data_IF_248385629776
#
_entry.id   IF_248385629776
#
_cell.length_a   1.000
_cell.length_b   1.000
_cell.length_c   1.000
_cell.angle_alpha   90.00
_cell.angle_beta   90.00
_cell.angle_gamma   90.00
#
_symmetry.space_group_name_H-M   'P 1'
#
loop_
_entity.id
_entity.type
_entity.pdbx_description
1 polymer ?
#
# COMPACT_ATOMS: atom_id res chain seq x y z
N UNK A 1 -8.67 36.35 1.74
CA UNK A 1 -9.31 35.97 0.52
C UNK A 1 -8.28 34.76 -0.05
N UNK A 2 -6.99 34.27 0.72
CA UNK A 2 -6.47 33.24 0.83
C UNK A 2 -6.76 31.88 1.24
N UNK A 3 -7.45 32.24 2.64
CA UNK A 3 -7.58 31.08 3.39
C UNK A 3 -9.11 30.14 2.83
N UNK A 4 -10.28 30.88 2.41
CA UNK A 4 -11.57 30.88 1.68
C UNK A 4 -11.13 29.80 0.57
N UNK A 5 -10.16 30.04 -0.25
CA UNK A 5 -9.45 29.28 -1.34
C UNK A 5 -9.21 28.01 -0.73
N UNK A 6 -8.20 28.14 0.06
CA UNK A 6 -7.96 27.05 0.74
C UNK A 6 -9.04 25.88 0.74
N UNK A 7 -10.04 26.25 1.78
CA UNK A 7 -10.62 25.43 2.31
C UNK A 7 -11.88 24.76 1.33
N UNK A 8 -12.43 25.64 0.33
CA UNK A 8 -12.96 25.20 -0.81
C UNK A 8 -11.99 24.30 -1.76
N UNK A 9 -10.72 24.13 -2.27
CA UNK A 9 -9.91 23.36 -2.60
C UNK A 9 -10.20 22.05 -1.71
N UNK A 10 -9.51 22.29 -0.40
CA UNK A 10 -9.96 20.75 0.22
C UNK A 10 -11.01 20.06 0.50
N UNK A 11 -12.35 21.06 0.39
CA UNK A 11 -13.48 20.13 -0.03
C UNK A 11 -13.57 19.42 -1.20
N UNK A 12 -13.30 19.51 -2.43
CA UNK A 12 -13.28 19.77 -3.53
C UNK A 12 -12.62 18.27 -3.65
N UNK A 13 -10.78 18.24 -3.34
CA UNK A 13 -10.33 17.16 -2.93
C UNK A 13 -11.16 15.85 -2.07
N UNK A 14 -11.68 16.45 -1.16
CA UNK A 14 -12.39 15.43 -0.51
C UNK A 14 -13.57 14.72 -0.70
N UNK A 15 -14.10 15.63 -1.71
CA UNK A 15 -15.53 15.03 -2.97
C UNK A 15 -15.06 13.65 -3.87
N UNK A 16 -14.29 14.42 -4.83
CA UNK A 16 -13.46 14.04 -5.57
C UNK A 16 -13.06 12.33 -5.02
N UNK A 17 -11.98 12.37 -3.88
CA UNK A 17 -12.01 11.38 -3.29
C UNK A 17 -12.80 10.21 -2.89
N UNK A 18 -14.47 10.75 -2.45
CA UNK A 18 -15.46 10.21 -2.20
C UNK A 18 -16.01 9.73 -3.80
N UNK A 19 -15.91 10.11 -4.60
CA UNK A 19 -16.67 9.96 -5.79
C UNK A 19 -15.73 8.66 -6.57
N UNK A 20 -14.31 8.80 -6.21
CA UNK A 20 -13.84 7.83 -7.08
C UNK A 20 -13.76 6.57 -6.18
N UNK A 21 -13.96 6.32 -4.72
CA UNK A 21 -14.14 5.23 -3.86
C UNK A 21 -16.09 4.66 -3.98
N UNK A 22 -16.69 5.56 -4.05
CA UNK A 22 -18.47 5.05 -4.88
C UNK A 22 -18.13 4.41 -5.99
N UNK A 23 -17.72 4.66 -7.13
CA UNK A 23 -17.94 4.22 -8.02
C UNK A 23 -17.03 3.14 -8.63
N UNK A 24 -15.87 2.58 -7.57
CA UNK A 24 -15.31 1.58 -7.41
C UNK A 24 -15.81 0.17 -6.44
N UNK A 25 -17.20 0.81 -5.95
CA UNK A 25 -17.60 0.21 -4.41
C UNK A 25 -17.68 -1.84 -5.16
N UNK A 26 -17.87 -2.05 -6.59
CA UNK A 26 -18.15 -3.35 -7.00
C UNK A 26 -16.52 -4.14 -6.68
N UNK A 27 -15.53 -3.67 -6.36
CA UNK A 27 -14.53 -4.10 -5.86
C UNK A 27 -14.40 -4.59 -4.22
N UNK A 28 -15.31 -4.07 -3.83
CA UNK A 28 -15.20 -4.38 -2.01
C UNK A 28 -15.48 -5.83 -1.77
N UNK A 29 -16.09 -6.39 -2.68
CA UNK A 29 -16.34 -7.71 -2.92
C UNK A 29 -15.13 -8.75 -2.79
N UNK A 30 -14.57 -9.01 -1.99
CA UNK A 30 -12.82 -9.72 -1.86
C UNK A 30 -13.17 -11.42 -1.89
N UNK A 31 -14.16 -12.00 -1.65
CA UNK A 31 -14.28 -13.52 -1.30
C UNK A 31 -15.05 -13.69 -2.73
N UNK A 32 -15.37 -12.79 -3.52
CA UNK A 32 -15.53 -13.11 -4.91
C UNK A 32 -14.79 -12.92 -5.82
N UNK A 33 -13.74 -12.56 -5.53
CA UNK A 33 -12.78 -12.21 -6.77
C UNK A 33 -11.25 -13.31 -6.08
N UNK A 34 -11.24 -13.53 -4.76
CA UNK A 34 -10.06 -14.45 -4.44
C UNK A 34 -10.59 -15.76 -4.42
N UNK A 35 -11.87 -16.15 -3.87
CA UNK A 35 -12.20 -17.32 -3.39
C UNK A 35 -11.42 -18.64 -4.56
N UNK A 36 -11.34 -18.22 -6.15
CA UNK A 36 -11.52 -19.31 -6.79
C UNK A 36 -10.03 -19.83 -6.44
N UNK A 37 -8.70 -18.07 -6.74
CA UNK A 37 -7.05 -17.75 -6.43
C UNK A 37 -6.97 -18.68 -5.42
N UNK A 38 -7.45 -18.56 -4.09
CA UNK A 38 -7.05 -19.49 -2.72
C UNK A 38 -7.43 -21.02 -3.02
N UNK A 39 -8.45 -21.56 -3.59
CA UNK A 39 -8.67 -22.70 -4.16
C UNK A 39 -7.58 -23.72 -5.29
N UNK A 40 -7.19 -22.85 -6.18
CA UNK A 40 -5.95 -23.23 -6.64
C UNK A 40 -5.06 -22.82 -6.47
N UNK A 41 -4.52 -21.97 -5.27
CA UNK A 41 -3.09 -21.87 -4.89
C UNK A 41 -3.37 -23.40 -3.69
N UNK A 42 -4.37 -23.45 -3.00
CA UNK A 42 -4.38 -24.53 -2.19
C UNK A 42 -4.11 -26.16 -2.65
N UNK A 43 -4.90 -26.01 -3.73
CA UNK A 43 -5.00 -27.26 -4.53
C UNK A 43 -3.41 -27.38 -5.52
N UNK A 44 -2.84 -26.83 -5.56
CA UNK A 44 -1.62 -26.36 -6.50
C UNK A 44 -0.33 -26.34 -4.89
N UNK A 45 -0.58 -25.94 -3.64
CA UNK A 45 0.39 -26.09 -3.28
C UNK A 45 0.35 -27.42 -2.50
N UNK A 46 -0.78 -28.54 -2.18
CA UNK A 46 -0.96 -29.76 -2.04
C UNK A 46 -0.17 -30.63 -2.89
N UNK A 47 0.40 -30.26 -4.01
CA UNK A 47 0.86 -30.95 -4.81
C UNK A 47 2.53 -31.12 -4.90
N UNK A 48 3.04 -29.68 -3.51
CA UNK A 48 4.22 -29.47 -4.14
C UNK A 48 5.20 -30.70 -3.32
N UNK A 49 6.69 -30.58 -3.47
CA UNK A 49 7.10 -31.45 -2.36
C UNK A 49 7.99 -30.36 -1.15
N UNK A 50 8.17 -30.91 -0.41
CA UNK A 50 8.46 -30.15 1.27
C UNK A 50 10.01 -29.34 0.74
N UNK A 51 10.05 -27.70 1.16
CA UNK A 51 9.40 -27.47 2.01
C UNK A 51 8.43 -26.62 1.22
N UNK A 52 8.46 -26.34 -0.06
CA UNK A 52 7.87 -25.60 -0.64
C UNK A 52 5.53 -25.80 -0.35
N UNK A 53 5.39 -26.95 -0.44
CA UNK A 53 4.35 -27.35 0.17
C UNK A 53 3.30 -26.10 1.11
N UNK A 54 4.52 -26.18 2.03
CA UNK A 54 4.19 -25.34 3.91
C UNK A 54 4.63 -23.60 3.09
N UNK A 55 5.55 -23.44 2.75
CA UNK A 55 5.94 -21.76 2.41
C UNK A 55 5.17 -21.24 1.26
N UNK A 56 4.30 -21.96 0.43
CA UNK A 56 3.70 -21.21 -0.46
C UNK A 56 2.46 -20.75 -0.14
N UNK A 57 1.62 -21.69 0.27
CA UNK A 57 0.35 -21.18 1.44
C UNK A 57 0.33 -20.06 2.30
N UNK A 58 1.58 -19.82 3.09
CA UNK A 58 2.26 -19.23 4.12
C UNK A 58 2.37 -17.83 3.56
N UNK A 59 3.04 -17.45 2.08
CA UNK A 59 3.20 -16.25 1.20
C UNK A 59 1.58 -15.70 0.82
N UNK A 60 1.07 -16.79 0.48
CA UNK A 60 -0.47 -16.59 -0.31
C UNK A 60 -1.28 -15.98 0.85
N UNK A 61 -1.30 -16.52 1.87
CA UNK A 61 -1.59 -15.98 3.16
C UNK A 61 -1.25 -14.33 3.38
N UNK A 62 -0.03 -14.05 3.33
CA UNK A 62 0.61 -12.77 3.56
C UNK A 62 -0.34 -11.83 2.16
N UNK A 63 -0.08 -12.51 1.19
CA UNK A 63 -0.58 -11.96 0.15
C UNK A 63 -1.72 -11.18 0.16
N UNK A 64 -3.04 -12.39 0.11
CA UNK A 64 -4.23 -11.95 0.04
C UNK A 64 -4.90 -11.43 1.41
N UNK A 65 -4.14 -11.49 2.61
CA UNK A 65 -4.58 -10.52 3.38
C UNK A 65 -3.80 -9.28 3.73
N UNK A 66 -2.73 -8.79 3.53
CA UNK A 66 -2.46 -7.65 3.36
C UNK A 66 -3.53 -6.97 1.93
N UNK A 67 -3.29 -7.57 1.09
CA UNK A 67 -4.81 -6.69 -0.16
C UNK A 67 -5.47 -6.30 0.63
N UNK A 68 -6.05 -7.67 1.33
CA UNK A 68 -7.71 -7.20 2.05
C UNK A 68 -7.84 -5.94 2.93
N UNK A 69 -6.21 -6.00 3.97
CA UNK A 69 -6.07 -5.01 4.76
C UNK A 69 -6.03 -3.66 3.73
N UNK A 70 -5.86 -3.27 2.77
CA UNK A 70 -5.55 -2.17 2.17
C UNK A 70 -6.94 -2.11 2.21
N UNK A 71 -7.87 -2.95 1.21
CA UNK A 71 -9.37 -2.76 0.98
C UNK A 71 -10.20 -2.36 1.95
N UNK A 72 -10.37 -2.86 3.08
CA UNK A 72 -11.01 -2.69 4.25
C UNK A 72 -10.38 -1.18 4.60
N UNK A 73 -9.04 -0.88 5.29
CA UNK A 73 -8.77 0.59 5.60
C UNK A 73 -8.81 1.93 4.48
N UNK A 74 -9.21 1.33 2.84
CA UNK A 74 -9.63 2.17 2.39
C UNK A 74 -11.01 2.68 2.12
N UNK A 75 -12.23 1.55 2.82
CA UNK A 75 -13.26 1.41 2.97
C UNK A 75 -13.36 2.73 4.01
N UNK A 76 -12.47 2.59 5.37
CA UNK A 76 -12.55 3.04 6.55
C UNK A 76 -12.03 4.42 6.04
N UNK A 77 -11.22 4.89 5.29
CA UNK A 77 -10.81 6.48 5.32
C UNK A 77 -12.09 6.83 4.32
N UNK A 78 -12.25 6.43 3.39
CA UNK A 78 -13.96 6.56 2.66
C UNK A 78 -14.66 7.25 3.25
N UNK A 79 -15.69 6.02 4.57
CA UNK A 79 -16.31 6.88 5.61
C UNK A 79 -15.96 8.09 6.38
N UNK A 80 -14.55 8.05 6.86
CA UNK A 80 -13.98 9.02 7.87
C UNK A 80 -13.71 10.05 6.99
N UNK A 81 -13.68 10.29 5.66
CA UNK A 81 -13.70 11.31 4.53
C UNK A 81 -14.63 12.42 4.42
N UNK A 82 -15.87 11.18 4.43
CA UNK A 82 -17.45 11.42 4.69
C UNK A 82 -17.67 12.46 5.71
N UNK A 83 -17.11 11.84 6.95
CA UNK A 83 -17.63 12.33 8.31
C UNK A 83 -16.70 13.73 8.66
N UNK A 84 -15.41 13.58 7.64
CA UNK A 84 -14.91 15.29 7.60
C UNK A 84 -15.05 16.40 6.96
N UNK A 85 -15.62 15.89 5.49
CA UNK A 85 -16.57 16.98 4.98
C UNK A 85 -17.62 17.28 5.55
N UNK A 86 -18.40 16.53 6.21
CA UNK A 86 -19.78 16.88 6.49
C UNK A 86 -19.46 18.00 8.12
N UNK A 87 -18.23 17.26 8.49
CA UNK A 87 -17.72 18.23 9.95
C UNK A 87 -17.24 20.11 9.20
N UNK A 88 -16.86 20.07 8.06
CA UNK A 88 -16.45 20.87 7.15
C UNK A 88 -17.78 21.77 6.68
N UNK A 89 -18.94 21.20 6.44
CA UNK A 89 -19.56 21.79 6.22
C UNK A 89 -20.99 22.22 7.08
N UNK A 90 -20.65 21.42 8.32
CA UNK A 90 -21.95 21.65 9.56
C UNK A 90 -20.83 23.29 10.42
N UNK A 91 -19.72 23.34 10.07
CA UNK A 91 -19.01 24.30 10.70
C UNK A 91 -18.77 23.38 11.93
N UNK A 92 -18.31 22.11 12.11
CA UNK A 92 -18.29 21.62 13.08
C UNK A 92 -16.94 20.79 13.28
N UNK A 93 -15.92 21.63 14.32
CA UNK A 93 -14.47 21.37 14.57
C UNK A 93 -14.52 19.83 15.35
N UNK A 94 -14.86 19.75 16.11
CA UNK A 94 -15.15 18.87 17.19
C UNK A 94 -14.97 17.62 16.83
N UNK A 95 -16.30 17.32 15.57
CA UNK A 95 -15.93 16.69 14.42
C UNK A 95 -15.51 16.12 14.09
N UNK A 96 -14.62 16.94 13.25
CA UNK A 96 -13.42 17.30 12.50
C UNK A 96 -12.21 16.51 12.87
N UNK A 97 -11.87 17.30 13.96
CA UNK A 97 -10.86 16.48 14.63
C UNK A 97 -10.69 15.05 15.31
N UNK A 98 -12.23 14.82 16.18
CA UNK A 98 -12.08 13.19 16.08
C UNK A 98 -12.25 12.18 15.18
N UNK A 99 -12.52 12.95 13.55
CA UNK A 99 -12.65 11.79 12.26
C UNK A 99 -11.05 12.00 11.83
N UNK A 100 -10.64 12.92 12.05
CA UNK A 100 -8.74 12.97 11.30
C UNK A 100 -8.25 12.50 11.87
N UNK A 101 -8.36 12.51 13.31
CA UNK A 101 -7.68 11.59 14.37
C UNK A 101 -7.82 10.28 14.22
N UNK A 102 -9.16 9.68 14.15
CA UNK A 102 -9.03 8.25 13.86
C UNK A 102 -8.94 8.07 12.12
N UNK A 103 -8.81 8.80 10.85
CA UNK A 103 -8.22 8.74 10.16
C UNK A 103 -6.50 8.60 10.03
N UNK A 104 -5.61 9.52 10.85
CA UNK A 104 -4.33 9.59 10.94
C UNK A 104 -4.09 8.09 11.41
N UNK A 105 -4.78 7.55 12.93
CA UNK A 105 -4.24 6.33 13.48
C UNK A 105 -4.77 5.23 12.68
N UNK A 106 -5.51 4.96 11.97
CA UNK A 106 -6.20 4.22 10.80
C UNK A 106 -4.98 4.30 9.65
N UNK A 107 -4.36 5.53 8.57
CA UNK A 107 -3.27 5.24 8.10
C UNK A 107 -2.21 5.03 8.47
N UNK A 108 -1.49 5.45 9.93
CA UNK A 108 -0.42 4.44 10.26
C UNK A 108 -0.62 3.47 11.15
N UNK A 109 -1.45 2.77 11.06
CA UNK A 109 -1.73 1.21 11.20
C UNK A 109 -1.54 0.31 10.29
N UNK A 110 -1.70 1.23 8.94
CA UNK A 110 -1.92 0.20 7.36
C UNK A 110 -0.10 0.72 6.78
N UNK A 111 0.13 1.77 7.71
CA UNK A 111 2.07 2.26 7.13
C UNK A 111 2.70 0.63 7.89
N UNK A 112 2.17 0.78 8.88
CA UNK A 112 2.87 0.10 10.04
C UNK A 112 2.73 -1.41 9.49
N UNK A 113 1.52 -1.98 9.13
CA UNK A 113 1.61 -3.27 8.40
C UNK A 113 2.09 -3.95 7.16
N UNK A 114 2.14 -2.92 6.13
CA UNK A 114 2.93 -2.73 4.92
C UNK A 114 3.90 -2.88 5.14
N UNK A 115 4.76 -1.75 5.86
CA UNK A 115 6.46 -1.68 6.53
C UNK A 115 7.06 -3.60 6.82
N UNK A 116 5.93 -4.03 7.37
CA UNK A 116 6.21 -5.37 8.02
C UNK A 116 6.32 -6.10 6.36
N UNK A 117 5.22 -6.02 5.50
CA UNK A 117 5.88 -6.58 4.43
C UNK A 117 6.84 -6.63 3.47
N UNK A 118 7.02 -5.16 3.46
CA UNK A 118 8.26 -4.96 2.52
C UNK A 118 9.48 -5.54 3.13
N UNK A 119 9.75 -5.17 4.76
CA UNK A 119 10.78 -5.60 5.41
C UNK A 119 10.97 -7.10 5.55
N UNK A 120 9.48 -7.96 5.07
CA UNK A 120 9.62 -9.42 4.88
C UNK A 120 9.86 -10.04 3.17
N UNK A 121 9.90 -9.31 2.50
CA UNK A 121 10.26 -9.37 1.22
C UNK A 121 11.65 -8.79 0.85
N UNK A 122 12.24 -8.55 1.39
CA UNK A 122 13.40 -7.57 2.12
C UNK A 122 14.50 -8.43 2.38
N UNK A 123 14.32 -8.76 3.37
CA UNK A 123 15.09 -10.04 3.91
C UNK A 123 14.51 -11.69 3.78
N UNK A 124 13.99 -11.64 3.02
CA UNK A 124 13.67 -13.28 2.10
C UNK A 124 14.99 -12.97 1.10
N UNK A 125 15.19 -12.01 0.18
CA UNK A 125 15.99 -11.74 -1.14
C UNK A 125 17.43 -12.95 0.09
N UNK A 126 17.83 -13.72 -1.67
CA UNK A 126 18.76 -14.71 -1.14
C UNK A 126 18.72 -15.49 0.13
N UNK A 127 17.40 -15.43 0.33
CA UNK A 127 17.62 -16.50 1.72
C UNK A 127 17.03 -17.84 1.12
N UNK A 128 18.04 -18.80 1.94
CA UNK A 128 17.95 -20.46 1.50
C UNK A 128 17.75 -21.17 2.82
N UNK A 129 17.60 -20.70 4.10
CA UNK A 129 17.34 -21.67 5.05
C UNK A 129 16.22 -21.68 5.72
N UNK A 130 15.60 -22.38 5.83
CA UNK A 130 14.16 -22.81 6.12
C UNK A 130 13.45 -22.22 7.29
N UNK A 131 14.00 -22.50 8.79
CA UNK A 131 14.43 -21.71 9.53
C UNK A 131 14.18 -20.55 9.81
N UNK A 132 15.27 -19.61 8.93
CA UNK A 132 14.96 -18.14 9.09
C UNK A 132 13.66 -17.75 7.84
N UNK A 133 13.18 -18.55 6.96
CA UNK A 133 12.22 -17.90 6.06
C UNK A 133 11.24 -18.17 6.64
N UNK A 134 10.57 -18.79 8.00
CA UNK A 134 9.70 -19.44 7.97
C UNK A 134 9.75 -18.23 9.19
N UNK A 135 10.71 -17.43 10.22
CA UNK A 135 10.56 -17.02 11.27
C UNK A 135 10.75 -15.20 10.14
N UNK A 136 10.92 -15.01 9.23
CA UNK A 136 10.72 -13.32 8.60
C UNK A 136 9.04 -13.75 7.82
N UNK A 137 8.75 -14.91 7.07
CA UNK A 137 7.40 -15.21 6.98
C UNK A 137 6.70 -15.11 8.39
N UNK A 138 6.76 -15.48 9.32
CA UNK A 138 5.63 -15.24 10.56
C UNK A 138 6.10 -13.54 11.39
N UNK A 139 7.01 -13.19 11.07
CA UNK A 139 6.99 -11.71 11.64
C UNK A 139 5.44 -10.84 11.44
N UNK A 140 6.19 -10.60 9.50
CA UNK A 140 4.51 -10.27 8.79
C UNK A 140 3.44 -10.59 9.29
N UNK A 141 3.13 -11.64 9.24
CA UNK A 141 1.93 -13.20 9.72
C UNK A 141 1.32 -12.15 10.61
N UNK A 142 2.25 -12.09 11.99
CA UNK A 142 1.66 -11.29 13.33
C UNK A 142 1.38 -10.31 13.20
N UNK A 143 2.18 -9.84 12.50
CA UNK A 143 1.49 -8.09 11.84
C UNK A 143 0.52 -7.90 11.66
N UNK A 144 0.26 -8.77 10.65
CA UNK A 144 -1.09 -8.87 9.76
C UNK A 144 -2.30 -9.10 10.53
N UNK A 145 -2.18 -10.40 11.45
CA UNK A 145 -2.86 -10.38 12.41
C UNK A 145 -3.48 -9.25 13.54
N UNK A 146 -2.43 -9.00 14.21
CA UNK A 146 -2.56 -7.70 15.04
C UNK A 146 -2.98 -6.53 14.48
N UNK A 147 -2.85 -6.27 13.32
CA UNK A 147 -3.70 -4.94 12.38
C UNK A 147 -5.14 -5.37 12.41
N UNK A 148 -5.43 -6.22 11.98
CA UNK A 148 -7.15 -6.92 11.57
C UNK A 148 -7.53 -7.26 12.72
N UNK A 149 -7.28 -8.39 13.58
CA UNK A 149 -7.66 -8.73 15.12
C UNK A 149 -7.55 -8.27 16.37
N UNK A 150 -6.16 -7.35 16.53
CA UNK A 150 -5.71 -6.87 17.53
C UNK A 150 -6.71 -5.98 18.39
N UNK A 151 -6.84 -6.46 19.72
CA UNK A 151 -7.74 -5.92 20.36
C UNK A 151 -7.00 -5.00 21.44
N UNK A 152 -7.48 -3.80 22.26
CA UNK A 152 -7.42 -3.04 22.99
C UNK A 152 -7.54 -3.86 24.50
N UNK A 153 -7.05 -4.23 25.21
CA UNK A 153 -6.91 -5.15 27.19
C UNK A 153 -5.38 -5.46 27.74
N UNK A 154 -5.38 -4.85 28.37
CA UNK A 154 -3.78 -5.39 29.30
C UNK A 154 -3.83 -6.80 29.79
N UNK A 155 -5.33 -7.90 29.73
CA UNK A 155 -4.89 -9.62 29.86
C UNK A 155 -4.79 -10.44 28.58
N UNK A 156 -3.84 -10.12 27.50
CA UNK A 156 -4.71 -10.92 26.78
C UNK A 156 -2.78 -11.89 26.41
N UNK A 157 -3.20 -13.14 26.79
CA UNK A 157 -2.66 -14.22 26.61
C UNK A 157 -1.43 -14.28 25.33
N UNK A 158 -1.78 -13.93 24.24
CA UNK A 158 -1.61 -14.56 23.19
C UNK A 158 -1.53 -12.99 22.13
N UNK A 159 0.35 -12.50 22.02
CA UNK A 159 0.47 -11.26 21.02
C UNK A 159 0.25 -11.23 19.71
N UNK A 160 -0.23 -11.90 18.90
CA UNK A 160 -1.12 -12.11 18.20
C UNK A 160 -2.58 -11.42 18.33
N UNK A 161 -3.62 -11.41 19.76
CA UNK A 161 -4.37 -10.89 20.19
C UNK A 161 -3.97 -9.36 20.47
N UNK A 162 -3.08 -8.80 20.39
CA UNK A 162 -2.82 -7.37 20.94
C UNK A 162 -2.69 -6.37 19.59
N UNK A 163 -3.76 -5.26 20.01
CA UNK A 163 -3.68 -4.15 19.11
C UNK A 163 -2.27 -3.85 19.13
N UNK A 164 -1.95 -2.79 17.88
CA UNK A 164 -0.76 -2.19 17.02
C UNK A 164 -0.94 -1.18 18.31
N UNK A 165 0.18 -0.82 19.43
CA UNK A 165 0.24 0.76 20.19
C UNK A 165 0.13 1.74 18.91
N UNK A 166 -0.59 3.09 19.63
CA UNK A 166 -0.69 3.80 18.14
C UNK A 166 0.44 4.46 18.18
N UNK A 167 1.67 4.37 19.22
CA UNK A 167 2.88 5.28 19.03
C UNK A 167 3.44 4.46 17.95
N UNK A 168 3.50 3.20 18.16
CA UNK A 168 4.37 2.72 17.45
C UNK A 168 3.92 2.83 15.82
N UNK A 169 2.59 2.86 15.61
CA UNK A 169 1.77 2.70 14.06
C UNK A 169 2.23 4.14 13.43
N UNK A 170 2.21 5.38 14.35
CA UNK A 170 2.56 6.97 14.07
C UNK A 170 4.07 6.70 13.52
N UNK A 171 4.49 5.99 14.49
CA UNK A 171 6.52 5.93 14.05
C UNK A 171 6.48 5.45 13.03
N UNK A 172 5.90 4.17 12.37
CA UNK A 172 6.24 3.62 10.93
C UNK A 172 5.59 4.60 9.88
N UNK A 173 4.49 5.86 10.45
CA UNK A 173 3.87 6.37 9.45
C UNK A 173 5.51 7.70 9.25
N UNK A 174 5.99 7.86 9.88
CA UNK A 174 6.86 8.91 9.76
C UNK A 174 8.11 9.22 8.70
N UNK A 175 8.33 7.66 8.41
CA UNK A 175 9.32 7.39 7.80
C UNK A 175 9.00 7.75 6.44
N UNK A 176 7.59 8.11 6.32
CA UNK A 176 7.05 8.80 5.06
C UNK A 176 6.20 10.25 4.98
N UNK A 177 5.53 10.14 6.33
CA UNK A 177 5.29 11.41 6.46
C UNK A 177 5.57 11.99 7.79
N UNK A 178 6.92 13.17 7.66
CA UNK A 178 7.72 13.32 9.11
C UNK A 178 7.11 14.02 10.36
N UNK A 179 5.85 14.49 9.41
CA UNK A 179 5.10 15.47 10.80
C UNK A 179 3.87 14.62 11.66
N UNK A 180 4.44 13.07 11.28
CA UNK A 180 2.99 12.66 11.66
C UNK A 180 2.66 12.60 13.30
N UNK A 181 3.74 12.65 13.70
CA UNK A 181 3.88 12.57 15.77
C UNK A 181 2.87 14.01 15.93
N UNK A 182 3.07 15.28 15.19
CA UNK A 182 3.01 16.54 15.88
C UNK A 182 1.49 16.97 15.08
N UNK A 183 1.55 16.08 14.45
CA UNK A 183 -0.36 16.00 13.62
C UNK A 183 -1.08 15.30 14.52
N UNK A 184 -0.55 14.05 15.02
CA UNK A 184 -1.40 13.70 15.99
C UNK A 184 -1.28 14.02 17.90
N UNK A 185 -0.35 14.79 17.73
CA UNK A 185 -0.48 15.44 19.20
C UNK A 185 -1.33 16.45 19.33
N UNK A 186 -1.51 17.47 17.98
CA UNK A 186 -2.14 18.76 17.56
C UNK A 186 -3.70 18.27 17.77
N UNK A 187 -3.90 16.93 17.05
CA UNK A 187 -5.24 16.43 16.85
C UNK A 187 -5.82 15.77 18.54
N UNK A 188 -5.21 15.20 19.11
CA UNK A 188 -5.36 14.94 20.66
C UNK A 188 -5.68 15.90 21.99
N UNK A 189 -5.15 17.41 21.10
CA UNK A 189 -5.48 18.41 21.67
C UNK A 189 -7.30 18.81 21.73
N UNK A 190 -7.56 18.38 20.97
CA UNK A 190 -8.95 18.46 20.52
C UNK A 190 -10.12 17.45 20.88
N UNK A 191 -9.46 16.12 20.94
CA UNK A 191 -10.74 14.85 20.66
C UNK A 191 -10.77 14.64 22.65
N UNK A 192 -9.54 14.88 23.45
CA UNK A 192 -9.86 14.74 25.15
C UNK A 192 -10.08 15.94 25.55
N UNK A 193 -10.55 15.85 26.65
CA UNK A 193 -11.13 17.22 27.26
C UNK A 193 -10.26 17.63 28.05
N UNK A 194 -9.67 18.07 26.99
CA UNK A 194 -8.51 19.20 27.33
C UNK A 194 -8.99 20.93 26.84
N UNK A 195 -7.62 21.95 26.93
CA UNK A 195 -7.94 23.24 26.83
C UNK A 195 -8.45 23.72 25.30
N UNK A 196 -7.41 22.71 24.50
CA UNK A 196 -7.89 23.10 22.95
C UNK A 196 -9.50 22.51 22.57
N UNK A 197 -9.76 21.52 23.00
CA UNK A 197 -11.07 20.78 22.61
C UNK A 197 -12.30 21.49 23.46
N UNK A 198 -12.18 22.51 24.91
CA UNK A 198 -12.87 23.69 24.95
C UNK A 198 -12.82 25.10 24.54
N UNK A 199 -11.99 24.92 23.87
CA UNK A 199 -11.98 26.44 22.98
C UNK A 199 -12.50 26.23 21.73
N UNK A 200 -13.20 24.80 21.04
CA UNK A 200 -13.67 24.83 20.32
C UNK A 200 -15.30 25.23 20.13
N UNK A 201 -15.84 25.14 22.21
CA UNK A 201 -17.31 25.24 22.13
C UNK A 201 -17.35 26.39 23.31
N UNK A 202 -16.24 26.96 23.61
CA UNK A 202 -16.52 28.56 24.78
C UNK A 202 -15.14 29.37 24.56
N UNK A 203 -14.97 30.11 25.09
CA UNK A 203 -14.06 31.61 25.18
C UNK A 203 -12.80 30.88 26.17
N UNK A 204 -12.96 29.75 26.63
CA UNK A 204 -11.68 28.70 27.09
C UNK A 204 -11.70 28.98 28.68
N UNK A 205 -12.02 29.57 29.73
CA UNK A 205 -12.46 29.89 30.83
C UNK A 205 -12.94 29.13 31.50
N UNK A 206 -12.64 28.64 32.91
CA UNK A 206 -13.86 27.93 33.32
C UNK A 206 -14.60 29.06 34.50
N UNK A 207 -15.82 28.05 33.94
CA UNK A 207 -17.16 29.22 34.48
C UNK A 207 -17.34 30.91 33.95
N UNK A 208 -16.58 31.01 33.44
CA UNK A 208 -16.50 31.98 32.25
C UNK A 208 -16.78 32.32 31.14
N UNK A 209 -17.44 33.04 30.33
CA UNK A 209 -17.54 32.85 28.73
C UNK A 209 -18.83 32.65 28.38
N UNK A 210 -18.71 32.24 26.98
CA UNK A 210 -19.98 31.99 25.98
C UNK A 210 -19.69 30.65 25.52
N UNK A 211 -20.75 29.77 25.78
CA UNK A 211 -21.34 28.77 25.23
C UNK A 211 -21.63 28.89 23.89
N UNK A 212 -20.74 27.87 22.96
CA UNK A 212 -21.28 28.02 21.23
C UNK A 212 -20.41 29.30 20.67
N UNK A 213 -19.94 29.98 21.59
CA UNK A 213 -18.97 30.86 20.79
C UNK A 213 -17.48 30.23 20.31
N UNK A 214 -17.28 30.79 19.20
CA UNK A 214 -15.86 30.03 18.93
C UNK A 214 -15.10 31.04 18.35
N UNK A 215 -14.38 31.07 19.51
CA UNK A 215 -12.68 31.67 19.39
C UNK A 215 -11.67 31.11 18.32
N UNK A 216 -11.31 31.81 17.08
CA UNK A 216 -9.86 30.72 15.74
C UNK A 216 -10.76 29.25 15.23
N UNK A 217 -12.03 28.88 15.24
CA UNK A 217 -12.64 28.15 14.75
C UNK A 217 -12.27 28.00 13.57
N UNK A 218 -12.19 28.87 12.27
CA UNK A 218 -12.18 28.95 11.03
C UNK A 218 -10.44 28.56 10.84
N UNK A 219 -9.48 29.13 11.79
CA UNK A 219 -8.27 28.71 11.14
C UNK A 219 -7.53 27.46 11.93
N UNK A 220 -8.48 26.78 12.55
CA UNK A 220 -8.46 25.07 12.94
C UNK A 220 -9.18 24.41 12.47
N UNK A 221 -10.21 24.80 11.92
CA UNK A 221 -10.54 23.67 11.17
C UNK A 221 -9.53 24.00 9.09
N UNK A 222 -9.69 25.00 9.23
CA UNK A 222 -8.51 24.69 7.74
C UNK A 222 -7.20 24.03 8.23
N UNK A 223 -6.74 24.06 9.58
CA UNK A 223 -5.24 23.48 10.19
C UNK A 223 -5.82 21.99 9.64
N UNK A 224 -7.01 21.34 10.86
CA UNK A 224 -7.19 19.82 10.99
C UNK A 224 -7.30 19.31 9.25
N UNK A 225 -8.08 20.24 8.71
CA UNK A 225 -8.34 19.81 7.31
C UNK A 225 -7.29 20.01 6.11
N UNK A 226 -6.39 20.72 6.75
CA UNK A 226 -4.72 20.26 5.61
C UNK A 226 -3.67 18.92 6.52
N UNK A 227 -4.42 18.42 7.40
CA UNK A 227 -3.83 17.39 7.92
C UNK A 227 -4.48 16.16 7.35
N UNK A 228 -5.34 16.47 7.01
CA UNK A 228 -6.58 15.02 6.44
C UNK A 228 -6.13 15.35 4.81
N UNK A 229 -6.17 16.12 4.32
CA UNK A 229 -5.49 16.07 3.25
C UNK A 229 -4.26 15.32 2.78
N UNK A 230 -3.17 16.03 3.37
CA UNK A 230 -2.22 15.32 3.54
C UNK A 230 -2.00 13.59 3.58
N UNK A 231 -3.07 13.20 4.66
CA UNK A 231 -3.02 12.01 4.94
C UNK A 231 -3.59 11.36 3.49
N UNK A 232 -4.46 12.26 2.80
CA UNK A 232 -4.91 11.94 1.36
C UNK A 232 -4.55 11.40 0.52
N UNK A 233 -3.54 12.97 0.30
CA UNK A 233 -2.05 12.71 -1.01
C UNK A 233 -0.83 11.57 -0.69
N UNK A 234 -0.94 10.78 1.19
CA UNK A 234 -0.25 10.16 1.05
C UNK A 234 -0.70 8.66 0.52
N UNK A 235 -1.89 8.49 0.55
CA UNK A 235 -2.75 7.32 0.42
C UNK A 235 -2.79 6.94 -0.98
N UNK A 236 -3.04 8.15 -1.92
CA UNK A 236 -3.18 7.97 -3.27
C UNK A 236 -1.34 7.67 -3.38
N UNK A 237 -0.08 8.26 -3.23
CA UNK A 237 0.60 7.83 -3.55
C UNK A 237 1.53 6.87 -2.93
N UNK A 238 1.05 6.33 -1.93
CA UNK A 238 1.61 4.67 -1.57
C UNK A 238 0.72 3.77 -1.60
N UNK A 239 -0.77 3.71 -1.01
CA UNK A 239 -1.87 2.72 -1.32
C UNK A 239 -2.36 2.34 -2.14
N UNK A 240 -2.70 3.43 -3.12
CA UNK A 240 -2.84 2.76 -4.89
C UNK A 240 -1.78 2.20 -5.60
N UNK A 241 -0.40 2.44 -5.11
CA UNK A 241 0.68 2.27 -5.71
C UNK A 241 1.19 1.09 -5.30
N UNK A 242 2.70 1.53 -4.22
CA UNK A 242 3.28 0.86 -3.61
C UNK A 242 2.89 -0.10 -2.85
N UNK A 243 1.80 0.26 -1.87
CA UNK A 243 1.14 -1.48 -1.08
C UNK A 243 0.61 -2.64 -2.30
N UNK A 244 -0.23 -1.89 -3.01
CA UNK A 244 -0.41 -2.94 -3.85
C UNK A 244 0.26 -3.61 -4.77
N UNK A 245 2.10 -2.79 -5.19
CA UNK A 245 3.02 -3.63 -5.49
C UNK A 245 3.50 -5.00 -4.64
N UNK A 246 3.60 -4.52 -3.07
CA UNK A 246 4.41 -5.58 -2.12
C UNK A 246 3.75 -6.49 -2.24
N UNK A 247 2.26 -6.05 -2.19
CA UNK A 247 1.16 -7.48 -2.73
C UNK A 247 1.21 -8.69 -3.52
N UNK A 248 1.53 -7.66 -4.46
CA UNK A 248 2.00 -7.94 -6.08
C UNK A 248 3.29 -9.16 -5.97
N UNK A 249 3.94 -7.96 -5.67
CA UNK A 249 5.86 -8.97 -5.61
C UNK A 249 5.53 -10.09 -3.95
N UNK A 250 4.48 -10.48 -3.34
CA UNK A 250 4.55 -11.27 -2.40
C UNK A 250 3.77 -12.88 -2.89
N UNK A 251 2.85 -12.38 -4.14
CA UNK A 251 1.70 -13.10 -5.05
C UNK A 251 3.21 -13.75 -5.99
N UNK A 252 3.97 -12.79 -6.45
CA UNK A 252 5.31 -13.32 -7.63
C UNK A 252 6.03 -14.39 -6.45
N UNK A 253 6.78 -14.12 -5.59
CA UNK A 253 6.62 -15.66 -4.85
C UNK A 253 5.93 -16.59 -4.52
N UNK A 254 4.99 -16.74 -4.46
CA UNK A 254 4.06 -17.63 -5.05
C UNK A 254 4.21 -18.59 -6.06
N UNK A 255 3.66 -17.71 -7.22
CA UNK A 255 4.21 -18.25 -8.50
C UNK A 255 5.20 -19.05 -8.79
N UNK A 256 6.17 -18.28 -8.35
CA UNK A 256 7.99 -19.24 -7.70
C UNK A 256 8.32 -20.35 -7.31
N UNK A 257 6.99 -20.45 -6.16
CA UNK A 257 7.04 -21.83 -5.77
C UNK A 257 6.42 -22.93 -6.83
N UNK A 258 5.46 -22.53 -7.32
CA UNK A 258 5.02 -23.11 -8.66
C UNK A 258 5.43 -23.75 -9.72
N UNK A 259 6.55 -22.81 -9.97
CA UNK A 259 7.53 -23.22 -11.35
C UNK A 259 8.03 -24.46 -11.47
N UNK A 260 7.95 -25.64 -11.98
CA UNK A 260 8.49 -26.69 -12.52
C UNK A 260 10.17 -26.90 -12.11
N UNK A 261 10.33 -27.56 -11.12
CA UNK A 261 11.34 -27.99 -10.77
C UNK A 261 12.23 -26.68 -9.33
N UNK A 262 11.34 -26.21 -8.78
CA UNK A 262 11.70 -24.72 -8.24
C UNK A 262 12.36 -25.78 -7.13
N UNK A 263 13.49 -24.80 -6.32
CA UNK A 263 13.98 -25.54 -5.13
C UNK A 263 14.13 -23.95 -4.09
N UNK A 264 13.85 -24.04 -2.84
CA UNK A 264 14.20 -23.16 -1.99
C UNK A 264 14.72 -21.82 -1.72
N UNK A 265 16.01 -21.95 -2.90
CA UNK A 265 16.89 -20.66 -2.54
C UNK A 265 16.91 -20.32 -3.95
N UNK A 266 15.99 -20.96 -4.92
CA UNK A 266 15.57 -20.45 -6.27
C UNK A 266 14.88 -19.64 -5.95
N UNK A 267 13.88 -19.92 -5.35
CA UNK A 267 12.47 -19.13 -5.10
C UNK A 267 12.84 -17.68 -4.72
N UNK A 268 13.60 -17.22 -3.60
CA UNK A 268 14.13 -16.25 -3.31
C UNK A 268 15.83 -15.48 -3.89
N UNK A 269 15.91 -15.84 -4.98
CA UNK A 269 17.00 -15.55 -5.80
C UNK A 269 17.00 -14.49 -6.31
N UNK A 270 18.03 -13.29 -6.36
CA UNK A 270 17.79 -12.40 -7.08
C UNK A 270 18.47 -12.79 -8.32
N UNK A 271 17.94 -12.51 -9.67
CA UNK A 271 18.23 -12.46 -11.15
C UNK A 271 19.18 -11.09 -10.98
N UNK A 272 20.32 -10.51 -11.97
CA UNK A 272 20.80 -9.87 -12.50
C UNK A 272 20.11 -9.54 -14.18
N UNK A 273 20.06 -8.20 -14.69
CA UNK A 273 19.49 -7.77 -15.87
C UNK A 273 20.65 -7.97 -16.62
N UNK A 274 20.76 -9.27 -17.29
CA UNK A 274 21.62 -9.51 -18.01
C UNK A 274 20.38 -9.36 -19.42
N UNK A 275 19.91 -9.00 -20.23
CA UNK A 275 19.33 -9.39 -21.46
C UNK A 275 20.13 -10.10 -22.59
N UNK A 276 19.31 -10.77 -23.83
CA UNK A 276 20.03 -11.20 -24.87
C UNK A 276 19.21 -9.34 -25.96
N UNK A 277 19.82 -9.75 -26.95
CA UNK A 277 19.77 -8.58 -27.90
C UNK A 277 20.28 -7.21 -27.90
N UNK A 278 20.38 -6.15 -28.74
CA UNK A 278 20.76 -4.85 -28.33
C UNK A 278 19.54 -4.04 -28.02
N UNK A 279 18.40 -4.26 -27.84
CA UNK A 279 17.33 -2.90 -27.78
C UNK A 279 17.27 -2.40 -28.55
N UNK A 280 17.44 -1.71 -30.18
CA UNK A 280 17.46 -0.71 -30.80
C UNK A 280 16.23 -1.31 -31.56
N UNK A 281 15.81 -2.34 -32.10
CA UNK A 281 14.26 -2.41 -32.75
C UNK A 281 13.55 -3.63 -32.15
N UNK A 282 12.40 -3.74 -32.32
CA UNK A 282 11.43 -4.98 -32.13
C UNK A 282 12.26 -5.90 -32.43
N UNK A 283 12.57 -6.77 -32.95
CA UNK A 283 13.00 -7.69 -34.00
C UNK A 283 14.53 -7.80 -32.85
N UNK A 284 15.50 -6.98 -32.28
CA UNK A 284 16.73 -6.90 -31.33
C UNK A 284 15.69 -6.62 -29.84
N UNK A 285 14.93 -6.39 -29.86
CA UNK A 285 14.44 -5.87 -27.87
C UNK A 285 14.94 -6.76 -27.24
N UNK A 286 15.89 -6.17 -26.10
CA UNK A 286 16.17 -6.56 -24.86
C UNK A 286 15.22 -7.86 -24.32
N UNK A 287 15.69 -9.11 -24.66
CA UNK A 287 14.69 -10.31 -23.84
C UNK A 287 16.19 -11.11 -22.73
N UNK A 288 15.09 -10.93 -21.85
CA UNK A 288 15.35 -11.84 -20.02
C UNK A 288 15.40 -13.08 -19.96
N UNK A 289 15.79 -13.95 -21.19
CA UNK A 289 15.88 -15.12 -21.41
C UNK A 289 15.59 -16.05 -19.73
N UNK A 290 16.73 -15.60 -18.73
CA UNK A 290 16.73 -15.70 -17.21
C UNK A 290 15.14 -15.86 -16.64
N UNK A 291 14.74 -14.80 -16.46
CA UNK A 291 13.54 -14.36 -16.12
C UNK A 291 12.56 -15.96 -16.18
N UNK A 292 11.91 -16.06 -15.09
CA UNK A 292 11.10 -17.00 -14.60
C UNK A 292 9.79 -16.97 -15.23
N UNK A 293 9.22 -15.68 -14.54
CA UNK A 293 7.84 -15.25 -14.99
C UNK A 293 7.77 -14.28 -15.96
N UNK A 294 6.92 -13.18 -16.25
CA UNK A 294 6.63 -12.08 -17.13
C UNK A 294 6.52 -11.27 -15.73
N UNK A 295 6.38 -11.67 -14.50
CA UNK A 295 6.64 -10.14 -13.63
C UNK A 295 8.02 -9.82 -13.38
N UNK A 296 8.49 -10.99 -12.82
CA UNK A 296 10.63 -11.02 -12.92
C UNK A 296 11.04 -10.49 -14.42
N UNK A 297 10.34 -10.81 -15.51
CA UNK A 297 11.18 -10.16 -16.65
C UNK A 297 10.56 -8.56 -16.70
N UNK A 298 9.85 -8.27 -16.67
CA UNK A 298 9.00 -6.66 -16.47
C UNK A 298 10.22 -5.71 -14.97
N UNK A 299 10.82 -6.91 -14.02
CA UNK A 299 11.07 -6.02 -13.08
C UNK A 299 12.78 -5.77 -13.67
N UNK A 300 13.05 -6.42 -14.10
CA UNK A 300 14.74 -6.88 -14.69
C UNK A 300 14.65 -5.98 -15.97
N UNK A 301 13.95 -5.54 -16.94
CA UNK A 301 13.61 -4.07 -17.25
C UNK A 301 13.71 -2.96 -16.53
N UNK A 302 12.63 -2.99 -15.93
CA UNK A 302 13.31 -1.65 -15.30
C UNK A 302 14.38 -1.24 -14.38
N UNK A 303 15.24 -2.67 -13.65
CA UNK A 303 16.03 -2.35 -13.21
C UNK A 303 17.22 -1.93 -14.10
N UNK A 304 16.94 -2.66 -15.37
CA UNK A 304 18.36 -2.39 -16.45
C UNK A 304 18.17 -0.85 -16.89
N UNK A 305 17.04 -0.26 -16.85
CA UNK A 305 16.97 0.84 -17.22
C UNK A 305 17.72 1.69 -16.38
N UNK A 306 17.38 1.48 -14.64
CA UNK A 306 17.70 2.67 -13.55
C UNK A 306 19.36 2.21 -13.67
N UNK A 307 19.98 0.73 -14.11
CA UNK A 307 21.45 0.75 -13.77
C UNK A 307 21.77 1.33 -14.72
N UNK A 308 21.29 1.70 -16.22
CA UNK A 308 21.98 2.62 -17.22
C UNK A 308 21.80 4.07 -17.08
N UNK A 309 21.36 4.76 -16.10
CA UNK A 309 21.22 6.00 -16.32
C UNK A 309 20.10 6.63 -16.45
N UNK A 310 19.05 5.71 -16.74
CA UNK A 310 17.47 5.94 -16.95
C UNK A 310 16.62 6.24 -15.92
N UNK A 311 15.51 7.12 -15.81
CA UNK A 311 14.74 7.30 -14.89
C UNK A 311 13.54 6.42 -15.28
N UNK A 312 13.14 5.46 -15.17
CA UNK A 312 11.43 5.31 -15.92
C UNK A 312 10.88 5.36 -14.92
N UNK A 313 9.66 6.10 -15.45
CA UNK A 313 8.28 6.89 -14.76
C UNK A 313 7.56 6.12 -15.92
N UNK A 314 6.38 5.29 -15.24
CA UNK A 314 5.49 4.60 -15.84
C UNK A 314 4.20 5.70 -16.40
N UNK A 315 4.36 6.83 -15.94
CA UNK A 315 3.44 7.84 -15.98
C UNK A 315 3.86 9.33 -17.08
N UNK A 316 4.78 8.93 -17.01
CA UNK A 316 5.69 10.40 -18.13
C UNK A 316 5.64 10.23 -19.30
N UNK A 317 4.94 9.20 -20.08
CA UNK A 317 4.72 8.38 -21.32
C UNK A 317 5.79 7.94 -22.22
N UNK A 318 6.96 8.35 -21.76
CA UNK A 318 7.79 7.37 -22.42
C UNK A 318 7.50 6.09 -22.80
N UNK A 319 7.12 5.11 -22.08
CA UNK A 319 6.82 4.06 -22.13
C UNK A 319 5.58 3.98 -23.17
N UNK A 320 5.82 3.12 -24.33
CA UNK A 320 4.67 3.00 -25.76
C UNK A 320 4.09 1.88 -25.87
N UNK A 321 3.20 0.91 -25.96
CA UNK A 321 3.07 -0.48 -26.11
C UNK A 321 3.78 -1.18 -27.61
N UNK A 322 4.34 -1.59 -27.79
CA UNK A 322 5.26 -1.81 -28.91
C UNK A 322 4.05 -3.33 -29.74
N UNK A 323 3.31 -3.71 -29.25
CA UNK A 323 2.44 -4.87 -30.05
C UNK A 323 2.71 -6.19 -29.13
N UNK A 324 2.10 -7.09 -29.97
CA UNK A 324 1.91 -8.59 -29.31
C UNK A 324 2.42 -9.39 -30.28
N UNK A 325 3.32 -10.36 -29.94
CA UNK A 325 3.77 -11.26 -30.73
C UNK A 325 3.38 -13.03 -30.28
N UNK A 326 2.94 -13.98 -31.19
CA UNK A 326 2.91 -14.99 -30.26
C UNK A 326 4.41 -15.94 -31.02
N UNK A 327 4.95 -16.28 -30.29
CA UNK A 327 6.19 -17.22 -31.12
C UNK A 327 6.18 -18.48 -29.88
N UNK A 328 6.46 -20.04 -30.94
CA UNK A 328 6.75 -21.11 -30.16
C UNK A 328 5.40 -21.68 -29.19
N UNK A 329 3.85 -20.85 -29.65
CA UNK A 329 2.96 -20.91 -28.54
C UNK A 329 2.98 -19.73 -27.54
N UNK A 330 3.85 -18.82 -27.28
CA UNK A 330 4.23 -17.97 -26.35
C UNK A 330 3.89 -17.32 -26.80
N UNK A 331 3.10 -16.14 -25.94
CA UNK A 331 2.39 -14.67 -26.27
C UNK A 331 3.81 -13.76 -25.71
N UNK A 332 4.12 -13.02 -26.53
CA UNK A 332 5.12 -11.83 -26.37
C UNK A 332 4.60 -10.97 -26.16
N UNK A 333 4.93 -9.43 -25.19
CA UNK A 333 4.43 -7.86 -25.45
C UNK A 333 5.60 -7.16 -25.48
N UNK A 334 5.80 -6.15 -26.08
CA UNK A 334 6.82 -5.95 -26.34
C UNK A 334 6.35 -3.95 -25.61
N UNK A 335 7.44 -3.35 -25.15
CA UNK A 335 7.88 -2.53 -24.45
C UNK A 335 8.93 -1.47 -25.30
N UNK A 336 8.46 -0.33 -25.70
CA UNK A 336 9.21 0.66 -26.59
C UNK A 336 9.25 1.87 -25.27
N UNK A 337 10.31 2.33 -24.85
CA UNK A 337 10.87 3.00 -24.14
C UNK A 337 11.81 4.28 -24.81
N UNK A 338 11.16 5.68 -24.64
CA UNK A 338 11.70 6.69 -25.55
C UNK A 338 12.63 7.03 -24.25
N UNK A 339 13.89 7.20 -24.81
CA UNK A 339 15.37 7.66 -23.48
C UNK A 339 16.22 8.36 -24.06
N UNK A 340 17.24 9.25 -23.48
CA UNK A 340 18.12 10.43 -24.23
C UNK A 340 18.89 9.62 -25.40
N UNK A 341 19.14 8.49 -25.06
CA UNK A 341 20.43 7.69 -25.72
C UNK A 341 19.26 7.20 -27.55
N UNK A 342 17.71 7.43 -27.58
CA UNK A 342 17.07 6.79 -28.67
C UNK A 342 16.11 5.85 -27.93
N UNK A 343 14.77 5.23 -28.56
CA UNK A 343 14.25 4.13 -28.23
C UNK A 343 14.94 3.00 -28.18
N UNK A 344 14.53 2.41 -26.93
CA UNK A 344 14.80 1.17 -25.95
C UNK A 344 13.80 0.02 -26.65
N UNK A 345 13.66 -0.79 -27.01
CA UNK A 345 12.91 -2.37 -26.87
C UNK A 345 12.93 -3.21 -26.17
N UNK A 346 11.87 -3.54 -25.30
CA UNK A 346 11.88 -4.73 -24.40
C UNK A 346 10.86 -5.42 -24.50
N UNK A 347 11.39 -7.25 -24.86
CA UNK A 347 10.17 -8.14 -25.10
C UNK A 347 10.06 -8.95 -23.63
N UNK A 348 8.82 -9.22 -23.47
CA UNK A 348 8.53 -9.53 -22.17
C UNK A 348 7.27 -10.50 -22.17
N UNK A 349 7.50 -11.63 -21.62
CA UNK A 349 6.81 -13.11 -21.87
C UNK A 349 5.27 -12.58 -21.19
N UNK A 350 4.36 -13.17 -21.81
CA UNK A 350 2.71 -12.30 -21.24
C UNK A 350 2.55 -13.26 -19.59
N UNK A 351 2.04 -12.41 -19.18
CA UNK A 351 1.59 -12.95 -17.45
C UNK A 351 0.26 -14.38 -17.97
N UNK A 352 0.56 -15.32 -17.74
CA UNK A 352 -0.54 -16.82 -17.84
C UNK A 352 -0.90 -17.14 -16.23
N UNK A 353 -1.03 -16.60 -15.38
CA UNK A 353 -1.84 -16.74 -14.05
C UNK A 353 -1.15 -18.02 -13.06
N UNK A 354 -1.60 -17.81 -11.98
CA UNK A 354 -1.82 -19.36 -10.88
C UNK A 354 -2.79 -20.03 -11.69
#
# INVERSE_FOLDING_TARGET
>A
MSELNDIESIIAAFRDFIEIAEKNDFIRDHDARFTNLRSSVKNKSSRLKPPLNVIAPKLYYIADHSFYCIELFEYKYYLLVKAMLNGIIENNPLSLANNCRSLLEQVATLACCMNAVEKMLDELKGQGDLDKINKIISNAELMLKRTYSGKGGKNLDKEELKAIHVNTAIKALEDSVKDASDAYDYLCEFVHPNHGNNLLVSTGEIGKGKIGSRSNSDAIILKISKIGLNLLLFNKTHNEIKYPSLTWETHHLVELCFTRGAKITNVFSKKMAMPEGDGKTKETAFFFKKARTSQEAMKLTYDYLIEHGYNPNPTDGRRVNGGVTTEEGKIYLYDKWTTVDGPIWFKIPSYRGI
#
